data_IF_425451531256
#
_entry.id   IF_425451531256
#
_cell.length_a   1.000
_cell.length_b   1.000
_cell.length_c   1.000
_cell.angle_alpha   90.00
_cell.angle_beta   90.00
_cell.angle_gamma   90.00
#
_symmetry.space_group_name_H-M   'P 1'
#
loop_
_entity.id
_entity.type
_entity.pdbx_description
1 polymer ?
#
# COMPACT_ATOMS: atom_id res chain seq x y z
N UNK A 1 25.31 15.99 -11.11
CA UNK A 1 24.97 15.29 -9.44
C UNK A 1 23.09 15.09 -9.65
N UNK A 2 22.95 13.94 -9.16
CA UNK A 2 21.16 13.44 -9.41
C UNK A 2 20.75 14.24 -8.07
N UNK A 3 19.37 14.86 -8.58
CA UNK A 3 18.92 15.43 -7.76
C UNK A 3 17.78 14.65 -7.12
N UNK A 4 17.68 13.18 -7.46
CA UNK A 4 17.03 12.18 -7.30
C UNK A 4 17.03 11.50 -5.70
N UNK A 5 15.69 11.37 -5.04
CA UNK A 5 15.45 10.80 -3.75
C UNK A 5 14.83 9.80 -3.41
N UNK A 6 15.01 8.96 -2.32
CA UNK A 6 14.14 8.12 -2.09
C UNK A 6 13.06 7.90 -2.35
N UNK A 7 12.50 6.64 -2.91
CA UNK A 7 10.81 6.45 -3.04
C UNK A 7 10.47 6.56 -1.90
N UNK A 8 9.28 7.58 -1.48
CA UNK A 8 8.36 7.42 -0.08
C UNK A 8 7.68 6.19 0.13
N UNK A 9 7.47 5.81 1.30
CA UNK A 9 5.99 5.50 1.47
C UNK A 9 5.15 6.26 1.24
N UNK A 10 3.63 6.06 0.63
CA UNK A 10 2.79 6.75 0.47
C UNK A 10 1.27 6.11 0.72
N UNK A 11 0.90 5.20 1.14
CA UNK A 11 0.12 4.62 1.29
C UNK A 11 0.17 3.16 1.85
N UNK A 12 -0.31 2.55 2.53
CA UNK A 12 -0.58 0.99 3.49
C UNK A 12 -1.96 0.04 2.97
N UNK A 13 -1.93 -0.91 2.72
CA UNK A 13 -2.72 -1.45 3.21
C UNK A 13 -3.02 -2.74 3.92
N UNK A 14 -4.28 -3.25 4.46
CA UNK A 14 -3.88 -4.62 5.71
C UNK A 14 -5.45 -5.55 4.72
N UNK A 15 -5.14 -6.43 4.63
CA UNK A 15 -5.44 -7.36 3.77
C UNK A 15 -6.30 -7.91 5.23
N UNK A 16 -7.45 -8.69 5.11
CA UNK A 16 -8.21 -9.05 6.35
C UNK A 16 -8.91 -10.57 5.84
N UNK A 17 -8.70 -11.63 6.63
CA UNK A 17 -10.18 -12.69 6.12
C UNK A 17 -11.39 -12.15 6.40
N UNK A 18 -11.42 -11.17 7.80
CA UNK A 18 -12.75 -10.40 8.46
C UNK A 18 -12.40 -9.00 8.34
N UNK A 19 -12.61 -8.30 7.21
CA UNK A 19 -12.47 -6.83 7.56
C UNK A 19 -13.31 -6.06 8.44
N UNK A 20 -14.69 -6.64 8.86
CA UNK A 20 -15.17 -5.62 9.45
C UNK A 20 -14.97 -6.19 11.02
N UNK A 21 -14.15 -7.01 10.97
CA UNK A 21 -13.57 -7.81 12.80
C UNK A 21 -12.02 -5.82 12.74
N UNK A 22 -11.17 -6.40 11.84
CA UNK A 22 -10.15 -5.49 11.83
C UNK A 22 -11.32 -3.81 11.95
N UNK A 23 -11.27 -3.47 11.12
CA UNK A 23 -12.38 -2.14 11.77
C UNK A 23 -12.38 -1.75 12.56
N UNK A 24 -13.56 -2.30 13.46
CA UNK A 24 -13.64 -2.49 14.94
C UNK A 24 -12.56 -2.20 15.99
N UNK A 25 -11.37 -3.38 15.40
CA UNK A 25 -10.52 -3.25 16.48
C UNK A 25 -9.46 -1.89 16.46
N UNK A 26 -9.47 -1.45 14.95
CA UNK A 26 -8.39 -0.55 14.76
C UNK A 26 -8.87 0.96 15.30
N UNK A 27 -10.45 1.22 15.19
CA UNK A 27 -11.18 1.96 15.06
C UNK A 27 -11.35 2.42 16.70
N UNK A 28 -10.88 1.41 17.50
CA UNK A 28 -11.59 1.21 18.99
C UNK A 28 -10.01 1.16 19.69
N UNK A 29 -9.12 0.74 18.88
CA UNK A 29 -8.11 0.80 19.92
C UNK A 29 -6.71 2.20 19.07
N UNK A 30 -7.26 2.59 18.30
CA UNK A 30 -6.65 3.86 17.99
C UNK A 30 -6.90 4.65 17.58
N UNK A 31 -8.40 4.79 17.45
CA UNK A 31 -9.18 6.06 17.41
C UNK A 31 -9.45 6.21 15.52
N UNK A 32 -9.04 5.77 14.65
CA UNK A 32 -9.24 5.53 13.51
C UNK A 32 -10.41 5.79 12.76
N UNK A 33 -10.52 6.71 12.24
CA UNK A 33 -11.65 6.99 11.17
C UNK A 33 -11.73 6.06 9.67
N UNK A 34 -12.49 4.63 9.82
CA UNK A 34 -12.16 3.80 8.50
C UNK A 34 -13.46 4.07 8.20
N UNK A 35 -13.78 4.49 6.72
CA UNK A 35 -14.74 4.26 5.81
C UNK A 35 -15.37 2.82 5.90
N UNK A 36 -16.40 2.23 5.06
CA UNK A 36 -17.06 1.21 4.72
C UNK A 36 -16.50 1.06 3.32
N UNK A 37 -17.16 -0.06 3.29
CA UNK A 37 -17.88 -0.92 1.26
C UNK A 37 -16.62 -1.80 1.70
N UNK A 38 -16.16 -2.09 0.23
CA UNK A 38 -15.05 -2.98 -0.36
C UNK A 38 -13.46 -3.14 0.06
N UNK A 39 -13.19 -1.65 0.40
CA UNK A 39 -12.35 -0.62 0.15
C UNK A 39 -12.06 -0.14 1.54
N UNK A 40 -11.64 -0.35 2.82
CA UNK A 40 -12.15 0.72 3.83
C UNK A 40 -11.35 1.67 4.27
N UNK A 41 -11.67 2.91 3.43
CA UNK A 41 -10.32 3.92 3.51
C UNK A 41 -9.83 4.25 5.42
N UNK A 42 -8.98 4.50 5.35
CA UNK A 42 -8.14 4.95 6.61
C UNK A 42 -7.37 6.63 6.61
N UNK A 43 -8.30 7.08 6.98
CA UNK A 43 -7.37 8.78 6.56
C UNK A 43 -6.34 9.09 7.54
N UNK A 44 -5.54 9.97 6.50
CA UNK A 44 -4.02 10.45 6.75
C UNK A 44 -4.23 10.87 8.29
N UNK A 45 -3.43 10.65 9.14
CA UNK A 45 -3.03 11.25 10.54
C UNK A 45 -4.14 12.72 10.72
N UNK A 46 -5.26 12.48 11.50
CA UNK A 46 -6.15 13.55 12.05
C UNK A 46 -5.42 13.92 13.55
N UNK A 47 -5.74 14.88 14.07
CA UNK A 47 -5.24 15.19 15.09
C UNK A 47 -4.05 15.73 15.88
N UNK A 48 -2.74 15.14 15.10
CA UNK A 48 -1.68 14.27 15.97
C UNK A 48 -0.47 15.83 15.47
N UNK A 49 0.51 16.02 15.73
CA UNK A 49 2.14 16.93 15.06
C UNK A 49 2.25 16.48 13.53
N UNK A 50 2.02 15.35 13.43
CA UNK A 50 2.57 14.96 12.28
C UNK A 50 1.98 13.91 11.32
N UNK A 51 1.36 14.09 11.00
CA UNK A 51 0.16 13.39 9.99
C UNK A 51 1.09 12.37 9.51
N UNK A 52 0.44 11.17 9.56
CA UNK A 52 0.64 9.61 8.84
C UNK A 52 0.44 9.65 7.08
N UNK A 53 0.93 8.93 6.49
CA UNK A 53 0.07 8.41 5.36
C UNK A 53 -1.10 7.53 5.84
N UNK A 54 -1.99 7.96 5.12
CA UNK A 54 -3.49 7.10 4.87
C UNK A 54 -3.28 6.01 4.57
N UNK A 55 -4.55 5.15 4.69
CA UNK A 55 -4.22 3.19 3.92
C UNK A 55 -5.71 2.72 3.98
N UNK A 56 -5.94 1.89 3.64
CA UNK A 56 -7.12 1.10 3.97
C UNK A 56 -7.00 -0.36 4.13
N UNK A 57 -8.63 -1.10 4.67
CA UNK A 57 -8.71 -2.44 4.82
C UNK A 57 -9.48 -2.79 3.99
N UNK A 58 -8.90 -3.77 3.00
CA UNK A 58 -9.74 -4.87 1.94
C UNK A 58 -9.81 -6.36 2.55
N UNK A 59 -10.68 -7.46 1.94
CA UNK A 59 -10.97 -8.63 2.13
C UNK A 59 -9.25 -8.99 1.36
N UNK A 60 -8.50 -9.99 1.99
CA UNK A 60 -7.63 -10.74 1.34
C UNK A 60 -7.88 -12.33 1.77
N UNK A 61 -7.54 -13.26 1.10
CA UNK A 61 -7.53 -14.75 1.83
C UNK A 61 -6.60 -15.02 3.18
N UNK A 62 -5.60 -14.58 3.17
CA UNK A 62 -4.79 -14.25 4.13
C UNK A 62 -4.15 -12.89 4.92
N UNK A 63 -3.96 -12.75 5.97
CA UNK A 63 -3.82 -11.62 6.79
C UNK A 63 -2.44 -11.17 5.99
N UNK A 64 -2.40 -10.29 5.54
CA UNK A 64 -1.14 -9.53 5.19
C UNK A 64 -0.77 -7.63 5.64
N UNK A 65 0.12 -7.00 5.32
CA UNK A 65 0.05 -5.37 5.19
C UNK A 65 1.28 -5.33 4.17
N UNK A 66 0.74 -4.70 3.26
CA UNK A 66 1.34 -4.18 1.83
C UNK A 66 1.96 -2.70 2.16
N UNK A 67 2.77 -2.05 2.01
CA UNK A 67 3.36 -0.62 1.73
C UNK A 67 3.37 -0.17 0.58
N UNK A 68 2.65 0.52 0.27
CA UNK A 68 2.44 1.00 -0.82
C UNK A 68 3.52 2.41 -1.82
N UNK A 69 4.83 1.98 -2.44
CA UNK A 69 6.04 2.71 -2.64
C UNK A 69 5.61 3.92 -4.01
N UNK A 70 6.04 4.87 -4.00
CA UNK A 70 5.62 5.73 -4.96
C UNK A 70 7.02 6.05 -6.02
N UNK A 71 6.95 5.59 -7.39
CA UNK A 71 8.18 5.37 -7.90
C UNK A 71 7.81 6.31 -9.54
N UNK A 72 8.88 6.50 -9.91
CA UNK A 72 8.81 7.46 -10.90
C UNK A 72 8.83 6.60 -12.39
N UNK A 73 8.77 5.70 -13.01
CA UNK A 73 8.72 4.72 -13.72
C UNK A 73 8.59 3.06 -13.33
N UNK A 74 7.20 3.50 -13.67
CA UNK A 74 6.45 1.89 -12.65
C UNK A 74 7.17 0.94 -13.52
N UNK A 75 7.41 0.71 -15.08
CA UNK A 75 7.86 -0.14 -15.90
C UNK A 75 9.35 -0.53 -15.23
N UNK A 76 10.25 0.77 -15.59
CA UNK A 76 11.53 0.66 -15.35
C UNK A 76 11.74 -0.29 -13.70
N UNK A 77 10.83 0.27 -12.83
CA UNK A 77 10.89 -0.22 -11.29
C UNK A 77 10.70 -1.45 -11.36
N UNK A 78 9.31 -2.25 -12.23
CA UNK A 78 9.31 -3.64 -12.03
C UNK A 78 10.35 -4.54 -12.82
N UNK A 79 11.20 -4.24 -14.04
CA UNK A 79 12.52 -4.31 -14.20
C UNK A 79 13.77 -4.83 -13.50
N UNK A 80 13.65 -3.50 -12.17
CA UNK A 80 15.08 -3.92 -11.18
C UNK A 80 14.07 -4.57 -10.27
N UNK A 81 13.35 -4.91 -9.55
CA UNK A 81 12.66 -5.37 -8.92
C UNK A 81 13.12 -7.35 -9.14
N UNK A 82 12.93 -7.22 -10.10
CA UNK A 82 13.54 -8.77 -11.09
C UNK A 82 14.60 -8.86 -10.58
N UNK A 83 15.27 -8.27 -11.02
CA UNK A 83 17.04 -8.19 -11.03
C UNK A 83 17.82 -7.79 -10.35
N UNK A 84 17.04 -7.00 -9.29
CA UNK A 84 17.58 -7.44 -7.78
C UNK A 84 16.87 -8.71 -6.72
N UNK A 85 16.41 -9.42 -7.38
CA UNK A 85 15.91 -10.14 -6.36
C UNK A 85 14.35 -10.47 -6.13
N UNK A 86 13.79 -9.35 -6.15
CA UNK A 86 12.47 -9.97 -5.86
C UNK A 86 11.78 -10.19 -6.58
N UNK A 87 10.29 -9.97 -6.90
CA UNK A 87 9.31 -10.98 -7.81
C UNK A 87 8.20 -10.03 -8.00
N UNK A 88 8.00 -9.88 -9.45
CA UNK A 88 6.54 -9.18 -9.62
C UNK A 88 5.41 -9.97 -9.40
N UNK A 89 4.45 -9.73 -8.86
CA UNK A 89 3.08 -10.63 -8.32
C UNK A 89 1.94 -9.93 -9.74
N UNK A 90 1.82 -8.89 -10.20
CA UNK A 90 0.93 -8.76 -11.06
C UNK A 90 1.51 -7.55 -12.10
N UNK A 91 0.84 -7.43 -13.40
CA UNK A 91 1.36 -6.36 -14.24
C UNK A 91 0.64 -4.82 -13.80
N UNK A 92 0.87 -4.05 -14.40
CA UNK A 92 0.70 -2.77 -13.76
C UNK A 92 -0.95 -2.66 -14.10
N UNK A 93 -2.26 -2.43 -13.07
CA UNK A 93 -3.33 -2.05 -13.77
C UNK A 93 -3.61 -0.69 -12.71
N UNK A 94 -4.81 -0.15 -13.14
CA UNK A 94 -5.52 1.48 -12.64
C UNK A 94 -6.62 0.63 -11.88
N UNK A 95 -5.90 1.58 -10.40
CA UNK A 95 -6.91 1.79 -9.25
C UNK A 95 -8.18 2.52 -9.90
N UNK A 96 -9.06 2.18 -9.25
CA UNK A 96 -10.51 2.89 -9.73
C UNK A 96 -10.50 4.16 -9.94
N UNK A 97 -10.80 5.05 -10.20
CA UNK A 97 -10.09 6.98 -10.42
C UNK A 97 -8.85 6.78 -9.19
N UNK A 98 -8.13 5.98 -9.41
CA UNK A 98 -6.67 6.19 -8.74
C UNK A 98 -5.00 5.81 -10.04
N UNK A 99 -4.42 5.99 -9.09
CA UNK A 99 -3.16 5.70 -9.72
C UNK A 99 -2.71 4.56 -10.77
N UNK A 100 -1.86 4.21 -11.56
CA UNK A 100 -1.57 2.82 -11.81
C UNK A 100 -0.59 2.24 -10.99
N UNK A 101 -0.92 0.79 -10.62
CA UNK A 101 -0.27 0.32 -9.56
C UNK A 101 0.65 -0.92 -9.98
N UNK A 102 1.55 -1.78 -9.52
CA UNK A 102 1.84 -2.80 -9.56
C UNK A 102 2.04 -3.70 -8.33
N UNK A 103 1.83 -4.98 -8.27
CA UNK A 103 2.11 -5.56 -6.98
C UNK A 103 3.41 -6.42 -7.05
N UNK A 104 4.50 -6.56 -6.08
CA UNK A 104 5.41 -7.18 -6.45
C UNK A 104 5.77 -7.45 -5.11
N UNK A 105 7.12 -8.47 -4.75
CA UNK A 105 7.32 -9.02 -3.16
C UNK A 105 8.73 -8.67 -3.52
N UNK A 106 9.49 -8.26 -2.01
CA UNK A 106 11.32 -8.19 -2.38
C UNK A 106 11.79 -9.82 -1.99
N UNK A 107 13.05 -9.65 -1.77
CA UNK A 107 13.46 -11.28 -1.70
C UNK A 107 13.41 -11.70 -0.99
N UNK A 108 12.70 -11.25 0.31
CA UNK A 108 12.13 -11.74 1.49
C UNK A 108 10.57 -12.62 1.20
N UNK A 109 9.94 -11.96 0.29
CA UNK A 109 8.44 -12.42 -0.24
C UNK A 109 7.52 -11.66 0.64
N UNK A 110 8.15 -10.71 1.22
CA UNK A 110 7.51 -9.10 1.93
C UNK A 110 6.18 -8.60 0.91
N UNK A 111 4.94 -8.44 0.42
CA UNK A 111 4.53 -7.38 -0.33
C UNK A 111 4.39 -6.16 0.12
N UNK A 112 4.68 -5.73 -1.55
CA UNK A 112 4.75 -4.14 -1.54
C UNK A 112 4.14 -4.07 -3.28
N UNK A 113 3.34 -2.63 -3.12
CA UNK A 113 2.69 -2.01 -4.33
C UNK A 113 3.61 -0.74 -4.49
N UNK A 114 3.93 -1.09 -6.24
CA UNK A 114 4.62 0.08 -6.71
C UNK A 114 3.46 0.98 -6.93
N UNK A 115 3.58 2.64 -7.06
CA UNK A 115 2.68 3.47 -7.35
C UNK A 115 3.22 4.14 -8.83
N UNK A 116 2.67 4.22 -9.87
CA UNK A 116 3.22 5.65 -10.86
C UNK A 116 3.36 7.10 -10.11
N UNK A 117 4.35 7.47 -10.25
CA UNK A 117 3.83 8.63 -9.75
C UNK A 117 3.01 9.81 -11.09
#
# INVERSE_FOLDING_TARGET
MSSDWPRPVVHWAIEARDPDAQRRFYADLFGWVIGDGPIMMVEAGLGGPEPGPGGHIQHGAQPRIALYVQVRDLAASLQRVVELGGRKVTDPFDAPGGPTLAAVEDPEGNPLVLVQQ
#
